data_IF_383685054455
#
_entry.id   IF_383685054455
#
_cell.length_a   1.000
_cell.length_b   1.000
_cell.length_c   1.000
_cell.angle_alpha   90.00
_cell.angle_beta   90.00
_cell.angle_gamma   90.00
#
_symmetry.space_group_name_H-M   'P 1'
#
loop_
_entity.id
_entity.type
_entity.pdbx_description
1 polymer ?
#
# COMPACT_ATOMS: atom_id res chain seq x y z
N UNK A 1 16.58 48.66 -59.66
CA UNK A 1 16.17 47.30 -59.74
C UNK A 1 16.85 46.55 -58.65
N UNK A 2 15.96 45.96 -57.92
CA UNK A 2 16.20 45.88 -56.09
C UNK A 2 16.81 46.18 -55.21
N UNK A 3 16.00 46.31 -54.42
CA UNK A 3 16.30 46.86 -52.73
C UNK A 3 17.78 45.81 -52.09
N UNK A 4 18.12 46.25 -51.26
CA UNK A 4 17.65 46.52 -49.83
C UNK A 4 19.50 46.84 -49.28
N UNK A 5 18.81 48.11 -47.94
CA UNK A 5 20.17 48.26 -47.83
C UNK A 5 20.17 47.15 -46.39
N UNK A 6 21.36 47.02 -45.40
CA UNK A 6 21.33 46.36 -44.29
C UNK A 6 21.79 47.94 -43.50
N UNK A 7 20.96 48.34 -42.62
CA UNK A 7 21.16 49.12 -41.55
C UNK A 7 21.50 48.68 -40.34
N UNK A 8 22.31 48.56 -39.38
CA UNK A 8 22.35 48.35 -37.79
C UNK A 8 20.68 49.12 -37.35
N UNK A 9 20.21 48.36 -36.49
CA UNK A 9 19.68 48.83 -35.20
C UNK A 9 19.56 47.97 -33.78
N UNK A 10 20.75 48.60 -32.61
CA UNK A 10 20.87 48.43 -31.16
C UNK A 10 19.15 47.95 -30.75
N UNK A 11 18.81 46.85 -30.36
CA UNK A 11 17.76 47.13 -29.14
C UNK A 11 18.34 46.55 -27.96
N UNK A 12 18.10 47.41 -27.05
CA UNK A 12 18.58 47.33 -25.68
C UNK A 12 17.96 46.72 -24.53
N UNK A 13 19.17 46.05 -24.04
CA UNK A 13 18.51 44.86 -22.96
C UNK A 13 17.61 45.67 -21.93
N UNK A 14 16.83 44.90 -21.47
CA UNK A 14 16.18 45.63 -20.05
C UNK A 14 15.70 44.30 -19.60
N UNK A 15 16.59 43.69 -18.97
CA UNK A 15 16.17 42.84 -18.00
C UNK A 15 14.99 42.98 -16.43
N UNK A 16 14.22 42.97 -16.39
CA UNK A 16 13.39 42.87 -15.56
C UNK A 16 13.73 41.82 -14.28
N UNK A 17 14.67 42.14 -13.51
CA UNK A 17 14.22 41.19 -12.58
C UNK A 17 13.28 41.24 -11.40
N UNK A 18 12.29 40.15 -12.04
CA UNK A 18 11.47 40.22 -10.95
C UNK A 18 12.29 39.06 -10.12
N UNK A 19 11.55 39.47 -9.29
CA UNK A 19 12.50 38.88 -7.52
C UNK A 19 11.44 38.44 -7.26
N UNK A 20 11.31 36.65 -8.03
CA UNK A 20 10.09 36.20 -6.96
C UNK A 20 10.95 35.83 -5.27
N UNK A 21 10.19 36.33 -4.96
CA UNK A 21 10.31 36.07 -3.23
C UNK A 21 10.18 34.42 -3.54
N UNK A 22 10.51 33.49 -3.12
CA UNK A 22 10.24 32.25 -2.67
C UNK A 22 8.98 32.16 -1.72
N UNK A 23 7.90 31.62 -2.21
CA UNK A 23 6.92 31.26 -1.06
C UNK A 23 7.43 30.37 0.06
N UNK A 24 7.69 30.53 1.20
CA UNK A 24 8.25 29.93 2.10
C UNK A 24 7.37 28.09 2.12
N UNK A 25 8.04 27.24 1.66
CA UNK A 25 7.31 26.59 1.79
C UNK A 25 7.01 26.18 3.37
N UNK A 26 5.81 26.12 3.25
CA UNK A 26 5.40 25.57 4.89
C UNK A 26 6.37 24.57 5.68
N UNK A 27 6.90 24.50 6.89
CA UNK A 27 8.20 23.48 7.05
C UNK A 27 7.81 21.79 7.13
N UNK A 28 8.49 21.31 5.94
CA UNK A 28 7.79 19.96 5.81
C UNK A 28 8.46 19.49 7.42
N UNK A 29 7.30 19.14 8.01
CA UNK A 29 7.03 18.78 9.45
C UNK A 29 8.19 17.23 9.32
N UNK A 30 9.64 17.05 9.97
CA UNK A 30 10.70 16.83 10.05
C UNK A 30 10.25 14.76 9.57
N UNK A 31 10.77 14.44 8.65
CA UNK A 31 11.07 13.05 8.08
C UNK A 31 12.37 12.59 9.37
N UNK A 32 11.86 12.39 10.52
CA UNK A 32 12.30 11.63 11.45
C UNK A 32 11.84 10.25 11.93
N UNK A 33 13.08 8.94 11.94
CA UNK A 33 12.28 7.86 12.45
C UNK A 33 11.71 7.52 13.94
N UNK A 34 11.26 8.83 14.29
CA UNK A 34 10.37 8.73 16.18
C UNK A 34 9.68 7.86 15.80
N UNK A 35 9.70 6.97 16.84
CA UNK A 35 9.38 5.71 17.14
C UNK A 35 8.14 6.53 17.98
N UNK A 36 6.66 6.22 17.79
CA UNK A 36 5.86 7.00 18.58
C UNK A 36 5.73 6.96 19.76
N UNK A 37 5.49 7.52 20.35
CA UNK A 37 5.80 8.14 22.12
C UNK A 37 4.62 7.92 22.61
N UNK A 38 3.79 7.44 23.89
CA UNK A 38 2.29 7.52 24.37
C UNK A 38 2.48 8.08 25.51
N UNK A 39 1.94 8.81 26.32
CA UNK A 39 1.12 10.03 25.15
C UNK A 39 2.14 10.79 24.11
N UNK A 40 1.51 11.02 22.65
CA UNK A 40 2.07 11.90 22.23
C UNK A 40 1.70 13.78 22.13
N UNK A 41 2.11 14.57 20.88
CA UNK A 41 1.73 15.70 20.78
C UNK A 41 0.45 15.71 20.15
N UNK A 42 -0.18 16.56 20.31
CA UNK A 42 -1.50 16.81 19.06
C UNK A 42 -1.20 17.28 17.81
N UNK A 43 -1.69 16.73 16.99
CA UNK A 43 -1.79 17.34 15.38
C UNK A 43 -2.53 17.85 15.15
N UNK A 44 -2.33 19.21 14.99
CA UNK A 44 -2.89 20.85 15.35
C UNK A 44 -2.89 20.33 13.33
N UNK A 45 -2.67 20.40 12.26
CA UNK A 45 -3.09 19.61 10.95
C UNK A 45 -4.17 19.09 10.73
N UNK A 46 -4.73 19.20 9.39
CA UNK A 46 -5.43 18.17 8.75
C UNK A 46 -4.49 17.37 7.99
N UNK A 47 -4.30 15.82 8.29
CA UNK A 47 -3.50 14.68 7.27
C UNK A 47 -3.78 14.95 6.20
N UNK A 48 -2.82 14.77 5.46
CA UNK A 48 -3.19 14.27 4.12
C UNK A 48 -4.28 13.37 3.75
N UNK A 49 -4.50 12.29 3.91
CA UNK A 49 -5.19 11.71 4.10
C UNK A 49 -6.80 12.37 4.34
N UNK A 50 -6.86 13.28 5.26
CA UNK A 50 -8.62 13.92 5.35
C UNK A 50 -8.18 14.89 4.86
N UNK A 51 -7.64 15.44 4.35
CA UNK A 51 -7.44 16.60 3.44
C UNK A 51 -7.78 16.34 1.60
N UNK A 52 -7.89 15.31 1.03
CA UNK A 52 -8.59 14.53 0.27
C UNK A 52 -9.79 14.35 0.25
N UNK A 53 -10.37 14.77 1.80
CA UNK A 53 -12.09 14.14 1.98
C UNK A 53 -12.80 15.32 2.35
N UNK A 54 -14.07 15.32 1.42
CA UNK A 54 -14.41 16.77 1.41
C UNK A 54 -15.34 16.63 3.00
N UNK A 55 -15.26 16.79 3.84
CA UNK A 55 -15.78 15.94 5.41
C UNK A 55 -16.67 16.66 5.72
N UNK A 56 -16.78 17.58 5.77
CA UNK A 56 -18.68 18.34 5.57
C UNK A 56 -19.98 17.92 4.28
N UNK A 57 -19.03 17.58 3.09
CA UNK A 57 -19.81 16.74 1.89
C UNK A 57 -20.38 15.66 2.35
N UNK A 58 -19.42 15.07 3.12
CA UNK A 58 -19.31 13.72 3.27
C UNK A 58 -20.49 13.00 4.88
N UNK A 59 -20.23 13.97 5.74
CA UNK A 59 -21.15 14.45 6.85
C UNK A 59 -22.32 14.65 6.48
N UNK A 60 -22.36 15.73 5.82
CA UNK A 60 -23.83 15.94 5.12
C UNK A 60 -24.95 14.74 4.93
N UNK A 61 -24.32 13.32 4.14
CA UNK A 61 -24.93 12.29 4.09
C UNK A 61 -24.59 11.31 5.31
N UNK A 62 -23.94 11.31 6.26
CA UNK A 62 -23.94 10.21 6.97
C UNK A 62 -22.40 10.62 8.16
N UNK A 63 -22.90 10.07 9.51
CA UNK A 63 -21.67 10.46 10.62
C UNK A 63 -21.64 9.30 10.93
N UNK A 64 -21.83 7.86 10.80
CA UNK A 64 -21.85 6.61 11.43
C UNK A 64 -22.76 5.95 12.33
N UNK A 65 -23.55 7.45 12.87
CA UNK A 65 -24.72 6.83 14.08
C UNK A 65 -25.42 5.83 14.07
N UNK A 66 -25.77 5.35 15.10
CA UNK A 66 -26.26 3.84 15.02
C UNK A 66 -25.41 2.69 14.91
N UNK A 67 -24.13 2.80 13.93
CA UNK A 67 -23.17 1.85 13.64
C UNK A 67 -22.12 1.42 14.99
N UNK A 68 -21.76 0.09 14.63
CA UNK A 68 -20.97 -0.32 15.64
C UNK A 68 -20.24 -1.32 14.72
N UNK A 69 -18.87 -0.72 14.70
CA UNK A 69 -17.18 -1.10 14.26
C UNK A 69 -16.74 -1.99 15.20
N UNK A 70 -16.28 -3.45 15.35
CA UNK A 70 -15.89 -4.30 16.03
C UNK A 70 -14.24 -3.99 15.47
N UNK A 71 -13.37 -3.47 16.15
CA UNK A 71 -12.05 -3.39 16.04
C UNK A 71 -10.77 -4.38 16.67
N UNK A 72 -10.90 -5.48 16.17
CA UNK A 72 -9.46 -6.46 16.10
C UNK A 72 -8.71 -6.43 15.93
N UNK A 73 -7.78 -5.91 17.26
CA UNK A 73 -6.22 -5.30 17.62
C UNK A 73 -5.64 -5.82 18.49
N UNK A 74 -5.08 -4.60 19.24
CA UNK A 74 -3.94 -4.65 19.98
C UNK A 74 -4.65 -3.88 21.40
N UNK A 75 -6.20 -3.85 20.83
CA UNK A 75 -6.92 -3.28 22.20
C UNK A 75 -6.84 -1.64 21.80
N UNK A 76 -8.13 -0.49 22.66
CA UNK A 76 -8.32 0.90 22.29
C UNK A 76 -8.01 1.58 23.87
N UNK A 77 -7.07 2.29 23.53
CA UNK A 77 -7.07 3.43 24.44
C UNK A 77 -8.34 4.69 24.78
N UNK A 78 -8.84 4.32 25.82
CA UNK A 78 -9.79 5.13 26.15
C UNK A 78 -9.36 6.20 26.95
N UNK A 79 -8.56 6.14 27.03
CA UNK A 79 -7.75 7.56 27.90
C UNK A 79 -7.47 8.44 26.53
N UNK A 80 -7.35 8.40 25.38
CA UNK A 80 -7.24 8.80 24.61
C UNK A 80 -8.60 9.79 24.22
N UNK A 81 -8.70 11.25 24.74
CA UNK A 81 -10.03 11.66 24.87
C UNK A 81 -11.15 11.78 23.49
N UNK A 82 -10.30 11.89 21.98
CA UNK A 82 -11.00 11.80 21.04
C UNK A 82 -11.65 10.06 20.88
N UNK A 83 -11.50 9.05 21.68
CA UNK A 83 -11.84 7.88 21.71
C UNK A 83 -12.32 7.32 23.11
N UNK A 84 -12.18 8.12 24.15
CA UNK A 84 -13.45 7.68 25.22
C UNK A 84 -14.63 7.76 24.78
N UNK A 85 -15.23 8.72 24.53
CA UNK A 85 -16.92 8.28 23.66
C UNK A 85 -17.04 7.89 22.63
N UNK A 86 -16.21 7.18 22.00
CA UNK A 86 -16.53 6.40 20.27
C UNK A 86 -16.37 5.23 21.36
N UNK A 87 -15.75 4.57 22.32
CA UNK A 87 -15.68 2.98 22.58
C UNK A 87 -16.64 2.42 23.66
N UNK A 88 -17.64 1.81 22.91
CA UNK A 88 -18.59 0.77 23.98
C UNK A 88 -17.50 -0.27 24.74
N UNK A 89 -17.18 0.28 26.28
CA UNK A 89 -16.19 -0.09 26.99
C UNK A 89 -16.56 -1.55 27.58
N UNK A 90 -17.90 -1.44 27.70
CA UNK A 90 -18.71 -2.45 28.57
C UNK A 90 -19.03 -3.88 27.16
N UNK A 91 -18.96 -3.26 25.83
CA UNK A 91 -19.11 -4.94 24.86
C UNK A 91 -17.14 -5.00 24.09
N UNK A 92 -16.44 -3.96 24.80
CA UNK A 92 -15.45 -4.82 24.84
C UNK A 92 -14.62 -5.88 25.22
N UNK A 93 -13.48 -6.68 24.70
CA UNK A 93 -12.73 -7.68 24.83
C UNK A 93 -11.51 -7.96 24.98
N UNK A 94 -10.83 -8.45 25.59
CA UNK A 94 -9.41 -8.68 25.66
C UNK A 94 -9.19 -10.11 25.83
N UNK A 95 -9.05 -11.19 24.36
CA UNK A 95 -8.64 -12.60 24.38
C UNK A 95 -7.00 -13.14 24.43
N UNK A 96 -6.46 -12.48 24.77
CA UNK A 96 -4.50 -12.47 25.18
C UNK A 96 -5.04 -13.21 26.48
N UNK A 97 -4.01 -14.05 26.12
CA UNK A 97 -4.17 -15.17 27.42
C UNK A 97 -2.95 -14.00 28.52
N UNK A 98 -3.40 -15.01 30.19
CA UNK A 98 -2.49 -14.04 30.91
C UNK A 98 -1.16 -14.65 30.97
N UNK A 99 -0.59 -13.77 31.14
CA UNK A 99 1.38 -14.13 31.70
C UNK A 99 1.89 -14.64 30.56
N UNK A 100 1.17 -14.23 29.59
CA UNK A 100 2.24 -13.53 27.83
C UNK A 100 3.72 -13.42 28.43
N UNK A 101 4.47 -13.93 27.94
CA UNK A 101 6.16 -13.63 27.66
C UNK A 101 6.24 -12.73 26.45
N UNK A 102 7.52 -12.00 26.37
CA UNK A 102 8.15 -11.85 25.33
C UNK A 102 9.52 -13.12 24.91
N UNK A 103 10.22 -12.68 23.71
CA UNK A 103 11.14 -13.73 23.34
C UNK A 103 12.43 -14.06 24.66
N UNK A 104 12.42 -13.25 25.13
CA UNK A 104 13.43 -12.88 26.37
C UNK A 104 13.06 -13.75 27.80
N UNK A 105 11.43 -14.52 28.11
CA UNK A 105 10.90 -14.67 29.57
C UNK A 105 10.56 -13.55 30.09
N UNK A 106 10.50 -12.16 29.66
CA UNK A 106 9.97 -11.39 30.72
C UNK A 106 8.51 -11.47 30.55
N UNK A 107 7.39 -11.23 31.71
CA UNK A 107 6.03 -10.59 31.65
C UNK A 107 5.64 -9.71 30.32
N UNK A 108 4.85 -9.80 29.37
CA UNK A 108 4.28 -8.78 28.95
C UNK A 108 2.93 -7.98 29.79
N UNK A 109 3.26 -6.75 29.80
CA UNK A 109 2.16 -5.84 29.96
C UNK A 109 0.86 -6.32 29.42
N UNK A 110 -0.30 -6.81 29.93
CA UNK A 110 -1.45 -7.18 29.95
C UNK A 110 -2.30 -6.26 29.62
N UNK A 111 -3.55 -6.17 28.48
CA UNK A 111 -4.35 -4.72 28.53
C UNK A 111 -5.83 -4.93 29.37
N UNK A 112 -6.77 -4.51 29.84
CA UNK A 112 -7.84 -4.61 31.08
C UNK A 112 -8.81 -5.92 29.65
N UNK A 113 -9.59 -6.17 30.46
CA UNK A 113 -10.52 -7.09 30.33
C UNK A 113 -11.38 -7.26 29.15
N UNK A 114 -11.68 -6.36 29.62
CA UNK A 114 -12.69 -5.01 28.32
C UNK A 114 -11.61 -4.79 26.83
N UNK A 115 -10.71 -4.75 26.90
CA UNK A 115 -9.76 -4.40 25.82
C UNK A 115 -9.54 -3.03 25.64
N UNK A 116 -9.80 -2.14 26.81
CA UNK A 116 -10.26 -1.07 26.84
C UNK A 116 -8.58 -0.08 27.01
N UNK A 117 -7.54 -0.93 26.89
CA UNK A 117 -6.03 -0.53 27.03
C UNK A 117 -5.17 -1.31 26.14
N UNK A 118 -4.55 -0.06 25.50
CA UNK A 118 -3.35 -0.79 24.73
C UNK A 118 -2.38 -0.70 24.80
N UNK A 119 -1.37 -1.66 25.13
CA UNK A 119 -0.18 -1.56 25.52
C UNK A 119 0.91 -1.56 24.22
N UNK A 120 0.27 -1.28 23.36
CA UNK A 120 1.25 -1.36 22.07
C UNK A 120 0.95 -0.70 21.21
N UNK A 121 -0.22 0.48 21.07
CA UNK A 121 -0.70 1.20 20.64
C UNK A 121 -1.44 1.43 19.07
N UNK A 122 -1.69 0.39 18.69
CA UNK A 122 -1.68 -0.41 17.24
C UNK A 122 -3.13 0.10 16.95
N UNK A 123 -3.81 -0.67 17.77
CA UNK A 123 -5.28 -0.79 17.62
C UNK A 123 -6.05 0.53 18.21
N UNK A 124 -5.11 1.56 19.22
CA UNK A 124 -5.92 3.19 19.20
C UNK A 124 -5.70 3.94 17.96
N UNK A 125 -4.43 3.65 17.07
CA UNK A 125 -4.32 4.20 15.95
C UNK A 125 -5.51 4.06 15.07
N UNK A 126 -5.74 2.51 14.77
CA UNK A 126 -6.81 2.02 13.98
C UNK A 126 -8.51 2.52 14.48
N UNK A 127 -8.81 2.30 15.87
CA UNK A 127 -10.21 3.15 16.12
C UNK A 127 -9.91 4.52 16.01
N UNK A 128 -8.70 5.37 15.73
CA UNK A 128 -8.92 6.78 15.79
C UNK A 128 -9.49 7.10 14.01
N UNK A 129 -8.49 6.74 13.01
CA UNK A 129 -9.00 6.66 11.88
C UNK A 129 -10.54 6.28 11.71
N UNK A 130 -11.44 4.97 12.43
CA UNK A 130 -12.61 4.93 12.26
C UNK A 130 -13.58 5.97 12.87
N UNK A 131 -13.68 6.45 14.10
CA UNK A 131 -14.49 6.76 14.83
C UNK A 131 -13.91 8.22 15.84
N UNK A 132 -12.51 8.48 15.76
CA UNK A 132 -12.10 9.69 16.78
C UNK A 132 -13.39 10.99 16.13
N UNK A 133 -13.04 11.49 17.42
CA UNK A 133 -14.03 12.09 17.76
C UNK A 133 -13.41 13.13 17.36
N UNK A 134 -14.31 14.77 17.01
CA UNK A 134 -13.51 16.49 16.90
C UNK A 134 -13.02 16.72 18.25
N UNK A 135 -12.04 17.05 18.17
CA UNK A 135 -11.44 17.59 19.33
C UNK A 135 -10.66 19.25 18.98
N UNK A 136 -10.72 20.31 19.92
CA UNK A 136 -10.34 21.42 20.05
C UNK A 136 -8.59 20.93 20.34
N UNK A 137 -7.59 21.65 18.94
CA UNK A 137 -6.37 22.18 19.20
C UNK A 137 -5.59 21.02 18.20
N UNK A 138 -6.87 20.13 17.04
CA UNK A 138 -6.17 18.94 16.54
C UNK A 138 -7.26 18.72 15.52
N UNK A 139 -6.43 18.80 14.01
CA UNK A 139 -7.48 18.77 12.38
C UNK A 139 -7.49 17.11 12.27
N UNK A 140 -7.16 16.32 13.31
CA UNK A 140 -7.81 15.14 12.90
C UNK A 140 -8.89 14.68 13.59
N UNK A 141 -9.73 13.49 12.79
CA UNK A 141 -11.09 12.89 13.01
C UNK A 141 -11.34 11.93 12.48
N UNK A 142 -11.87 10.77 12.97
CA UNK A 142 -12.44 9.82 12.22
C UNK A 142 -13.18 9.84 11.17
N UNK A 143 -13.61 9.32 9.51
CA UNK A 143 -14.55 8.97 9.13
C UNK A 143 -15.61 9.16 9.37
N UNK A 144 -15.94 8.32 10.36
CA UNK A 144 -18.01 7.98 11.35
C UNK A 144 -17.13 8.52 12.59
N UNK A 145 -16.89 9.65 12.69
CA UNK A 145 -16.89 10.19 13.70
C UNK A 145 -18.37 10.15 15.18
N UNK A 146 -19.55 9.72 15.12
CA UNK A 146 -20.67 8.86 15.39
C UNK A 146 -20.62 7.55 15.47
N UNK A 147 -20.10 6.75 14.95
CA UNK A 147 -20.23 5.15 14.95
C UNK A 147 -19.24 5.16 16.75
N UNK A 148 -19.65 4.10 16.76
CA UNK A 148 -19.60 3.20 18.03
C UNK A 148 -18.23 2.18 17.84
N UNK A 149 -17.65 2.07 18.57
CA UNK A 149 -16.17 1.40 18.77
C UNK A 149 -16.29 0.16 19.30
N UNK A 150 -16.19 -1.30 19.37
CA UNK A 150 -16.09 -2.11 19.93
C UNK A 150 -14.73 -2.69 20.10
N UNK A 151 -13.85 -2.88 21.03
CA UNK A 151 -12.55 -3.12 21.20
C UNK A 151 -12.55 -4.35 21.16
N UNK A 152 -11.98 -5.29 20.45
CA UNK A 152 -11.42 -6.97 20.33
C UNK A 152 -9.59 -6.85 20.32
N UNK A 153 -9.40 -6.96 21.76
CA UNK A 153 -7.93 -7.31 21.79
C UNK A 153 -7.46 -9.11 21.35
N UNK A 154 -7.24 -8.98 20.26
CA UNK A 154 -6.36 -10.28 20.08
C UNK A 154 -5.28 -10.49 19.33
N UNK A 155 -4.64 -9.63 19.68
CA UNK A 155 -2.84 -9.95 19.54
C UNK A 155 -1.83 -8.46 20.39
N UNK A 156 -0.92 -9.21 20.07
CA UNK A 156 0.14 -7.86 21.40
C UNK A 156 1.22 -7.43 20.20
N UNK A 157 2.37 -6.85 20.93
CA UNK A 157 3.73 -6.21 19.84
C UNK A 157 4.58 -8.02 19.44
N UNK A 158 4.45 -9.08 20.04
CA UNK A 158 5.30 -9.93 19.38
C UNK A 158 4.51 -10.84 19.07
N UNK A 159 3.24 -10.48 18.34
CA UNK A 159 2.25 -11.59 17.44
C UNK A 159 1.95 -12.47 18.14
N UNK A 160 1.24 -12.73 18.77
CA UNK A 160 0.94 -14.03 19.91
C UNK A 160 -0.45 -14.67 19.23
N UNK A 161 -1.00 -13.52 18.73
CA UNK A 161 -2.75 -13.96 18.04
C UNK A 161 -2.62 -15.20 17.13
N UNK A 162 -3.33 -15.84 17.05
CA UNK A 162 -3.36 -17.36 16.30
C UNK A 162 -4.90 -16.85 15.47
N UNK A 163 -4.43 -17.95 14.13
CA UNK A 163 -5.71 -18.17 13.49
C UNK A 163 -7.23 -18.82 14.67
N UNK A 164 -6.82 -19.26 15.50
CA UNK A 164 -8.21 -19.73 16.02
C UNK A 164 -8.32 -18.11 17.06
N UNK A 165 -7.22 -17.67 17.51
CA UNK A 165 -8.18 -16.54 18.54
C UNK A 165 -8.72 -15.57 17.47
N UNK A 166 -8.10 -15.19 16.78
CA UNK A 166 -8.69 -14.69 15.49
C UNK A 166 -10.22 -15.14 14.99
N UNK A 167 -10.42 -15.84 14.67
CA UNK A 167 -11.90 -17.02 14.78
C UNK A 167 -12.80 -16.68 15.85
N UNK A 168 -12.58 -16.73 17.55
CA UNK A 168 -12.92 -16.21 18.20
C UNK A 168 -13.34 -14.67 18.80
N UNK A 169 -12.36 -14.17 18.12
CA UNK A 169 -12.84 -12.67 18.24
C UNK A 169 -14.18 -12.05 16.81
N UNK A 170 -13.99 -12.78 16.07
CA UNK A 170 -14.76 -12.54 15.10
C UNK A 170 -16.01 -13.28 15.24
N UNK A 171 -16.01 -13.91 16.46
CA UNK A 171 -17.91 -15.28 16.85
C UNK A 171 -18.07 -14.18 17.72
N UNK A 172 -16.44 -13.21 18.88
CA UNK A 172 -17.51 -12.35 19.85
C UNK A 172 -17.96 -11.12 19.07
N UNK A 173 -17.51 -10.62 18.37
CA UNK A 173 -17.75 -9.61 17.33
C UNK A 173 -19.36 -9.59 16.76
N UNK A 174 -19.66 -10.97 16.08
CA UNK A 174 -21.00 -11.40 15.94
C UNK A 174 -21.89 -10.94 17.20
N UNK A 175 -21.55 -11.73 18.56
CA UNK A 175 -22.25 -11.66 19.08
C UNK A 175 -22.61 -10.37 19.89
N UNK A 176 -21.54 -9.29 19.94
CA UNK A 176 -21.65 -8.52 20.19
C UNK A 176 -22.54 -7.34 19.03
N UNK A 177 -22.87 -7.86 18.14
CA UNK A 177 -24.47 -7.07 17.29
C UNK A 177 -23.24 -6.09 16.81
N UNK A 178 -21.71 -6.45 15.91
CA UNK A 178 -21.33 -5.21 15.23
C UNK A 178 -21.48 -5.43 13.72
N UNK A 179 -22.03 -4.18 13.52
CA UNK A 179 -22.78 -4.10 12.08
C UNK A 179 -21.05 -4.00 11.24
N UNK A 180 -20.36 -3.41 11.49
CA UNK A 180 -18.67 -3.78 10.89
C UNK A 180 -18.08 -4.57 11.25
N UNK A 181 -16.61 -5.40 10.85
CA UNK A 181 -15.26 -5.44 11.33
C UNK A 181 -14.23 -5.47 10.89
N UNK A 182 -13.64 -4.40 11.53
CA UNK A 182 -12.31 -4.22 11.28
C UNK A 182 -11.68 -5.50 11.43
N UNK A 183 -10.24 -5.64 10.57
CA UNK A 183 -9.42 -6.39 11.02
C UNK A 183 -7.65 -6.18 10.12
N UNK A 184 -6.75 -5.76 11.38
CA UNK A 184 -5.79 -5.15 10.65
C UNK A 184 -4.79 -5.95 10.62
N UNK A 185 -5.04 -7.31 10.68
CA UNK A 185 -3.96 -8.40 11.16
C UNK A 185 -4.07 -9.18 9.96
N UNK A 186 -2.76 -9.98 9.33
CA UNK A 186 -2.82 -11.13 8.87
C UNK A 186 -2.03 -12.02 9.57
N UNK A 187 -2.44 -13.42 8.76
CA UNK A 187 -2.34 -14.64 10.10
C UNK A 187 -0.44 -14.94 9.42
N UNK A 188 0.25 -14.79 10.31
CA UNK A 188 1.92 -14.53 10.29
C UNK A 188 1.89 -16.08 9.58
N UNK A 189 3.21 -15.76 8.46
CA UNK A 189 2.58 -16.88 7.28
C UNK A 189 2.00 -17.29 6.24
N UNK A 190 1.93 -18.08 5.18
CA UNK A 190 1.44 -18.44 4.22
C UNK A 190 0.58 -19.66 4.61
N UNK A 191 0.02 -19.32 5.62
CA UNK A 191 -1.05 -20.65 6.12
C UNK A 191 -2.01 -20.51 5.24
N UNK A 192 -2.01 -22.40 5.12
CA UNK A 192 -3.42 -23.00 4.83
C UNK A 192 -4.65 -22.19 5.50
N UNK A 193 -5.83 -21.69 4.56
CA UNK A 193 -7.08 -21.62 5.11
C UNK A 193 -7.39 -22.02 6.24
N UNK A 194 -7.46 -21.67 7.38
CA UNK A 194 -7.60 -22.28 8.80
C UNK A 194 -9.37 -22.85 8.95
N UNK A 195 -9.74 -23.78 8.84
CA UNK A 195 -11.33 -24.15 8.80
C UNK A 195 -12.05 -23.61 9.83
N UNK A 196 -11.62 -23.21 10.54
CA UNK A 196 -12.16 -22.07 12.13
C UNK A 196 -12.36 -21.17 11.63
N UNK A 197 -11.35 -20.51 11.08
CA UNK A 197 -11.27 -19.06 10.87
C UNK A 197 -12.14 -18.83 9.55
N UNK A 198 -12.41 -19.30 8.51
CA UNK A 198 -13.15 -19.53 7.18
C UNK A 198 -14.86 -19.50 8.08
N UNK A 199 -14.79 -20.81 8.81
CA UNK A 199 -16.16 -20.66 9.04
C UNK A 199 -17.23 -19.69 9.93
N UNK A 200 -15.76 -18.63 10.76
CA UNK A 200 -16.02 -17.32 11.28
C UNK A 200 -16.24 -16.19 10.69
N UNK A 201 -15.59 -16.03 9.95
CA UNK A 201 -15.45 -15.36 8.31
C UNK A 201 -17.24 -15.55 7.60
N UNK A 202 -17.49 -16.76 7.48
CA UNK A 202 -18.71 -17.01 6.72
C UNK A 202 -19.76 -16.75 7.62
N UNK A 203 -19.42 -17.17 8.51
CA UNK A 203 -20.72 -16.93 9.97
C UNK A 203 -20.81 -15.34 9.92
N UNK A 204 -19.63 -14.23 9.93
CA UNK A 204 -19.80 -12.82 9.97
C UNK A 204 -20.56 -12.36 9.01
N UNK A 205 -20.33 -13.12 7.76
CA UNK A 205 -20.98 -12.36 6.35
C UNK A 205 -22.46 -12.94 6.40
N UNK A 206 -22.73 -14.34 6.52
CA UNK A 206 -24.20 -14.88 6.86
C UNK A 206 -25.16 -13.86 7.80
N UNK A 207 -24.69 -13.44 8.68
CA UNK A 207 -25.11 -12.21 9.89
C UNK A 207 -24.96 -10.95 9.12
N UNK A 208 -24.90 -10.47 8.03
CA UNK A 208 -24.52 -9.27 7.14
C UNK A 208 -23.87 -8.41 7.27
N UNK A 209 -22.48 -9.05 8.36
CA UNK A 209 -21.85 -8.09 8.69
C UNK A 209 -20.61 -7.64 7.91
N UNK A 210 -20.16 -6.80 7.66
CA UNK A 210 -19.36 -6.18 6.61
C UNK A 210 -17.86 -6.25 7.25
N UNK A 211 -16.80 -7.24 6.99
CA UNK A 211 -15.85 -7.57 6.88
C UNK A 211 -14.91 -7.12 6.41
N UNK A 212 -13.50 -6.35 6.96
CA UNK A 212 -12.80 -5.10 6.18
C UNK A 212 -11.38 -5.83 6.78
N UNK A 213 -10.50 -6.36 5.74
CA UNK A 213 -9.70 -6.90 5.97
C UNK A 213 -8.13 -6.36 5.65
N UNK A 214 -7.01 -5.86 5.95
CA UNK A 214 -6.26 -5.52 5.73
C UNK A 214 -5.01 -6.22 4.97
N UNK A 215 -4.86 -5.38 3.63
CA UNK A 215 -3.82 -6.62 2.35
C UNK A 215 -2.63 -7.73 3.00
N UNK A 216 -2.30 -6.94 3.73
CA UNK A 216 -1.03 -7.16 4.23
C UNK A 216 0.57 -6.40 3.77
N UNK A 217 1.66 -6.34 4.36
CA UNK A 217 2.69 -5.35 4.10
C UNK A 217 4.14 -6.17 3.92
N UNK A 218 3.88 -6.99 3.31
CA UNK A 218 5.22 -8.10 2.96
C UNK A 218 5.34 -7.99 0.84
N UNK A 219 4.48 -6.55 0.31
CA UNK A 219 4.50 -6.66 -0.67
C UNK A 219 6.15 -6.05 -1.50
N UNK A 220 6.98 -5.96 -0.88
CA UNK A 220 8.13 -4.78 -0.86
C UNK A 220 8.80 -6.19 -2.07
N UNK A 221 8.75 -7.40 -2.18
CA UNK A 221 9.77 -8.33 -3.35
C UNK A 221 8.76 -8.29 -4.24
N UNK A 222 7.74 -7.91 -4.50
CA UNK A 222 6.70 -8.09 -5.99
C UNK A 222 6.03 -9.77 -5.64
N UNK A 223 6.36 -10.46 -4.41
CA UNK A 223 6.13 -11.47 -4.43
C UNK A 223 4.08 -11.40 -4.26
N UNK A 224 3.30 -12.10 -5.24
CA UNK A 224 1.91 -12.77 -5.13
C UNK A 224 1.76 -13.52 -4.97
N UNK A 225 1.06 -13.15 -2.92
CA UNK A 225 0.56 -14.50 -1.93
C UNK A 225 -0.80 -14.18 -1.47
N UNK A 226 -1.80 -14.90 -1.30
CA UNK A 226 -2.94 -14.41 -0.19
C UNK A 226 -2.15 -14.51 1.00
N UNK A 227 -3.34 -13.63 1.28
CA UNK A 227 -3.07 -13.17 3.00
C UNK A 227 -4.36 -13.21 3.71
N UNK A 228 -4.51 -14.31 4.54
CA UNK A 228 -5.55 -14.58 5.07
C UNK A 228 -6.34 -13.69 6.70
N UNK A 229 -7.06 -13.16 6.99
CA UNK A 229 -8.43 -13.22 6.24
C UNK A 229 -8.95 -12.36 5.11
N UNK A 230 -7.67 -11.47 4.30
CA UNK A 230 -8.30 -11.01 3.59
C UNK A 230 -8.61 -11.46 2.14
N UNK A 231 -7.99 -12.51 2.28
CA UNK A 231 -8.36 -13.57 0.57
C UNK A 231 -9.33 -14.46 0.80
N UNK A 232 -10.45 -14.24 1.94
CA UNK A 232 -11.52 -15.61 1.66
C UNK A 232 -12.75 -14.50 0.92
N UNK A 233 -13.49 -15.57 0.15
CA UNK A 233 -14.35 -13.99 -0.43
C UNK A 233 -15.28 -14.18 0.10
N UNK A 234 -16.15 -13.05 0.07
CA UNK A 234 -16.88 -11.70 0.90
C UNK A 234 -15.87 -10.72 1.41
N UNK A 235 -14.82 -10.94 2.00
CA UNK A 235 -14.45 -10.38 2.45
C UNK A 235 -13.49 -9.18 2.14
N UNK A 236 -13.68 -7.62 1.90
CA UNK A 236 -13.03 -6.57 1.31
C UNK A 236 -11.33 -6.09 1.91
N UNK A 237 -10.66 -7.16 0.63
CA UNK A 237 -9.73 -7.08 1.06
C UNK A 237 -9.12 -5.37 0.68
N UNK A 238 -8.33 -4.88 1.86
CA UNK A 238 -7.44 -3.18 1.53
C UNK A 238 -6.46 -3.26 1.51
N UNK A 239 -5.68 -2.90 -0.05
CA UNK A 239 -4.02 -2.39 -0.05
C UNK A 239 -3.97 -0.95 0.49
N UNK A 240 -2.64 -0.64 0.33
CA UNK A 240 -2.56 0.68 1.09
C UNK A 240 -1.90 1.33 -0.23
N UNK A 241 -2.30 2.67 -0.30
CA UNK A 241 -1.98 3.63 -1.07
C UNK A 241 -1.06 4.80 -0.77
N UNK A 242 -0.10 5.44 -1.73
CA UNK A 242 0.16 6.77 -1.19
C UNK A 242 -0.45 7.73 -1.55
N UNK A 243 0.13 9.00 -1.58
CA UNK A 243 -0.89 10.52 -1.52
C UNK A 243 -0.51 10.34 -3.16
N UNK A 244 -0.21 9.64 -4.16
CA UNK A 244 -0.49 9.86 -5.50
C UNK A 244 -1.33 8.66 -6.12
N UNK A 245 -1.98 8.11 -5.07
CA UNK A 245 -3.41 7.10 -5.48
C UNK A 245 -2.41 5.86 -6.34
N UNK A 246 -0.90 5.53 -5.70
CA UNK A 246 -0.36 4.48 -6.23
C UNK A 246 -0.24 3.35 -4.97
N UNK A 247 0.08 2.25 -5.41
CA UNK A 247 0.22 1.17 -4.35
C UNK A 247 1.32 1.53 -3.90
N UNK A 248 1.45 1.63 -2.09
CA UNK A 248 2.23 1.21 -1.74
C UNK A 248 3.26 0.47 -1.95
N UNK A 249 4.71 0.87 -1.81
CA UNK A 249 5.35 -0.51 -2.17
C UNK A 249 5.56 -1.80 -1.49
N UNK A 250 5.12 -1.81 0.13
CA UNK A 250 5.42 -2.61 1.18
C UNK A 250 3.59 -3.56 1.35
N UNK A 251 2.66 -2.45 0.37
CA UNK A 251 1.39 -3.13 0.49
C UNK A 251 2.00 -4.64 -0.49
N UNK A 252 1.14 -5.82 0.09
CA UNK A 252 1.00 -7.02 -0.61
C UNK A 252 -0.01 -6.48 -1.60
N UNK A 253 -0.04 -7.47 -2.80
CA UNK A 253 -1.04 -7.62 -3.83
C UNK A 253 -1.22 -9.10 -4.46
N UNK A 254 -2.37 -9.11 -4.93
CA UNK A 254 -2.89 -9.83 -5.27
C UNK A 254 -4.98 -9.77 -5.87
N UNK A 255 -4.80 -11.19 -6.72
CA UNK A 255 -6.36 -10.76 -7.62
C UNK A 255 -7.32 -10.43 -6.06
N UNK A 256 -7.15 -11.38 -5.09
CA UNK A 256 -7.95 -10.87 -3.61
C UNK A 256 -7.89 -9.60 -3.30
N UNK A 257 -7.50 -8.62 -3.43
CA UNK A 257 -7.45 -7.23 -3.36
C UNK A 257 -8.60 -6.17 -3.95
N UNK A 258 -9.90 -5.86 -3.30
CA UNK A 258 -11.17 -5.45 -3.03
C UNK A 258 -10.63 -4.04 -3.54
N UNK A 259 -9.79 -3.28 -2.83
CA UNK A 259 -10.13 -1.72 -3.06
C UNK A 259 -8.38 -1.50 -2.36
N UNK A 260 -7.95 -0.27 -2.20
CA UNK A 260 -6.92 0.59 -1.62
C UNK A 260 -7.57 1.91 -1.39
N UNK A 261 -6.80 1.92 0.14
CA UNK A 261 -7.31 3.36 0.57
C UNK A 261 -5.95 4.05 1.24
N UNK A 262 -5.39 5.19 1.66
CA UNK A 262 -4.61 5.79 2.63
C UNK A 262 -3.79 5.13 3.10
N UNK A 263 -2.64 4.75 3.22
CA UNK A 263 -2.03 3.65 4.08
C UNK A 263 -0.19 4.29 4.25
N UNK A 264 -0.13 5.46 3.81
CA UNK A 264 1.39 5.75 4.08
C UNK A 264 1.20 7.33 5.04
N UNK A 265 1.99 7.11 6.01
CA UNK A 265 2.00 8.48 6.70
C UNK A 265 0.55 8.97 7.37
N UNK A 266 -0.10 7.61 7.66
CA UNK A 266 -1.11 8.18 8.57
C UNK A 266 -1.03 8.44 9.67
N UNK A 267 -1.42 9.67 10.01
CA UNK A 267 -1.77 10.31 10.70
C UNK A 267 -2.89 9.66 11.88
N UNK A 268 -3.06 9.29 13.28
CA UNK A 268 -3.87 9.13 13.83
C UNK A 268 -3.72 8.76 15.28
N UNK A 269 -4.39 8.55 16.52
CA UNK A 269 -4.65 8.94 17.49
C UNK A 269 -3.52 7.97 18.17
N UNK A 270 -3.08 8.15 19.56
CA UNK A 270 -2.90 7.23 20.49
C UNK A 270 -2.75 6.79 21.36
N UNK A 271 -2.45 5.98 22.60
CA UNK A 271 -2.69 6.00 23.96
C UNK A 271 -2.13 6.82 24.69
N UNK A 272 -3.01 7.58 25.79
CA UNK A 272 -2.52 8.53 26.66
C UNK A 272 -3.32 10.14 26.28
N UNK A 273 -3.46 10.20 24.58
CA UNK A 273 -3.71 11.37 23.99
C UNK A 273 -2.70 11.06 23.27
N UNK A 274 -3.04 12.31 21.61
CA UNK A 274 -2.24 12.92 21.20
C UNK A 274 -2.28 11.91 19.82
N UNK A 275 -1.26 12.11 18.81
CA UNK A 275 -1.03 11.76 17.68
C UNK A 275 0.14 10.68 17.29
N UNK A 276 0.39 10.18 16.09
CA UNK A 276 1.30 9.95 15.32
C UNK A 276 1.11 9.19 13.84
N UNK A 277 2.28 9.13 13.50
CA UNK A 277 1.99 8.71 11.92
C UNK A 277 2.94 7.03 11.63
N UNK A 278 2.00 6.60 11.51
CA UNK A 278 2.39 5.49 11.15
C UNK A 278 1.85 4.87 9.37
N UNK A 279 2.75 3.67 9.04
CA UNK A 279 2.70 3.27 7.69
C UNK A 279 2.21 1.68 8.10
N UNK A 280 1.15 1.42 6.66
CA UNK A 280 0.99 0.26 6.85
C UNK A 280 -0.60 -0.41 6.39
N UNK A 281 -1.01 -0.91 5.27
CA UNK A 281 -2.28 -1.92 5.17
C UNK A 281 -3.11 -2.16 6.20
N UNK A 282 -2.52 -2.23 7.74
CA UNK A 282 -3.28 -1.85 9.18
C UNK A 282 -4.05 -0.62 8.92
N UNK A 283 -3.77 0.25 8.58
CA UNK A 283 -4.62 1.77 8.41
C UNK A 283 -5.30 2.13 7.53
N UNK A 284 -5.27 1.37 6.11
CA UNK A 284 -6.41 1.06 4.85
C UNK A 284 -7.19 0.95 5.43
N UNK A 285 -7.08 -0.24 5.77
CA UNK A 285 -8.46 -1.20 6.79
C UNK A 285 -9.54 0.02 7.13
N UNK A 286 -8.81 0.47 7.90
CA UNK A 286 -10.19 1.07 9.16
C UNK A 286 -10.50 2.43 8.52
N UNK A 287 -9.60 3.18 7.28
CA UNK A 287 -10.56 3.78 6.34
C UNK A 287 -11.72 3.41 5.48
N UNK A 288 -11.30 2.31 5.15
CA UNK A 288 -12.55 1.62 4.61
C UNK A 288 -13.38 1.08 5.28
N UNK A 289 -13.44 0.52 6.62
CA UNK A 289 -14.03 0.37 7.72
C UNK A 289 -15.08 1.42 8.13
N UNK A 290 -14.65 2.58 8.23
CA UNK A 290 -15.43 3.60 8.53
C UNK A 290 -16.49 4.25 7.02
N UNK A 291 -15.96 4.07 5.90
CA UNK A 291 -16.77 4.36 4.70
C UNK A 291 -18.13 3.09 4.75
N UNK A 292 -17.60 1.73 5.26
CA UNK A 292 -18.56 0.82 5.45
C UNK A 292 -19.52 1.03 6.74
N UNK A 293 -18.99 2.02 7.71
CA UNK A 293 -20.51 2.21 8.74
C UNK A 293 -20.77 3.52 8.25
N UNK A 294 -20.44 4.52 7.14
CA UNK A 294 -21.27 5.17 6.75
C UNK A 294 -21.99 5.37 6.28
N UNK A 295 -22.21 4.27 5.09
CA UNK A 295 -22.90 3.93 4.07
C UNK A 295 -23.83 3.03 5.19
N UNK A 296 -23.65 2.07 5.83
CA UNK A 296 -24.71 1.09 6.87
C UNK A 296 -25.83 2.05 7.41
N UNK A 297 -25.09 3.25 8.01
CA UNK A 297 -26.14 3.84 8.84
C UNK A 297 -26.88 4.47 7.75
N UNK A 298 -26.57 5.15 6.58
CA UNK A 298 -27.32 6.06 5.37
C UNK A 298 -28.58 5.02 4.75
N UNK A 299 -27.74 3.64 4.21
CA UNK A 299 -28.74 2.62 4.18
C UNK A 299 -29.05 1.48 4.91
N UNK A 300 -29.38 1.19 5.70
CA UNK A 300 -29.31 0.15 6.89
C UNK A 300 -30.31 -0.85 6.42
N UNK A 301 -30.77 -1.09 5.34
CA UNK A 301 -31.38 -2.15 4.75
C UNK A 301 -30.56 -3.09 3.38
N UNK A 302 -29.21 -2.21 3.30
CA UNK A 302 -28.46 -2.98 2.35
C UNK A 302 -27.86 -3.92 2.86
N UNK A 303 -27.22 -5.16 2.06
CA UNK A 303 -27.38 -5.85 2.59
C UNK A 303 -24.99 -5.89 2.31
N UNK A 304 -24.48 -6.85 3.14
CA UNK A 304 -22.95 -6.38 3.31
C UNK A 304 -22.45 -6.44 1.84
N UNK A 305 -22.93 -7.34 0.78
CA UNK A 305 -22.34 -7.10 -0.17
C UNK A 305 -22.66 -6.20 -1.33
N UNK A 306 -23.85 -5.68 -0.92
CA UNK A 306 -24.20 -4.49 -1.55
C UNK A 306 -23.19 -3.45 -0.83
N UNK A 307 -23.17 -2.83 0.17
CA UNK A 307 -22.55 -1.83 0.87
C UNK A 307 -20.53 -2.29 -0.21
N UNK A 308 -19.98 -3.30 0.11
CA UNK A 308 -18.93 -3.49 -0.63
C UNK A 308 -18.68 -3.44 -2.04
N UNK A 309 -19.91 -3.96 -2.65
CA UNK A 309 -19.87 -3.49 -4.34
C UNK A 309 -19.75 -1.76 -4.21
N UNK A 310 -20.71 -1.21 -3.72
CA UNK A 310 -20.91 0.61 -3.71
C UNK A 310 -19.18 0.55 -3.70
N UNK A 311 -18.60 0.87 -2.36
CA UNK A 311 -17.26 1.09 -2.22
C UNK A 311 -16.41 0.67 -3.25
N UNK A 312 -16.36 -0.80 -3.86
CA UNK A 312 -15.85 -0.20 -4.99
C UNK A 312 -16.13 -0.07 -6.36
N UNK A 313 -17.07 0.24 -6.68
CA UNK A 313 -18.47 0.59 -7.92
C UNK A 313 -17.20 2.20 -7.84
N UNK A 314 -17.81 3.25 -6.73
CA UNK A 314 -17.20 4.36 -6.83
C UNK A 314 -15.43 4.70 -6.32
N UNK A 315 -15.00 3.20 -6.08
CA UNK A 315 -13.96 3.71 -6.07
C UNK A 315 -12.84 4.21 -7.50
N UNK A 316 -11.68 5.39 -6.92
CA UNK A 316 -11.19 6.01 -7.94
C UNK A 316 -10.14 5.03 -8.64
N UNK A 317 -10.38 5.08 -10.10
CA UNK A 317 -9.83 3.56 -10.89
C UNK A 317 -8.38 3.93 -11.44
N UNK A 318 -7.82 3.25 -11.38
CA UNK A 318 -6.37 3.40 -12.34
C UNK A 318 -6.40 3.34 -14.11
N UNK A 319 -7.22 1.84 -13.67
CA UNK A 319 -7.20 1.18 -14.35
C UNK A 319 -9.08 0.89 -15.14
N UNK A 320 -9.69 0.26 -16.08
CA UNK A 320 -11.41 0.70 -16.35
C UNK A 320 -11.69 -0.88 -15.65
N UNK A 321 -11.05 -1.64 -15.02
CA UNK A 321 -11.52 -3.01 -14.22
C UNK A 321 -10.88 -3.13 -12.82
N UNK A 322 -10.64 -4.21 -12.53
CA UNK A 322 -9.92 -4.48 -11.15
C UNK A 322 -8.75 -4.70 -11.40
N UNK A 323 -7.66 -4.23 -11.17
CA UNK A 323 -5.76 -5.01 -10.86
C UNK A 323 -5.97 -5.59 -9.39
N UNK A 324 -4.65 -6.39 -9.53
CA UNK A 324 -3.75 -7.11 -8.03
C UNK A 324 -3.10 -5.84 -7.28
N UNK A 325 -3.63 -4.71 -7.56
CA UNK A 325 -2.64 -3.55 -6.79
C UNK A 325 -3.32 -2.67 -6.02
N UNK A 326 -4.56 -2.46 -6.60
CA UNK A 326 -5.10 -1.52 -5.73
C UNK A 326 -6.41 -1.91 -5.77
N UNK A 327 -7.16 -3.09 -6.55
CA UNK A 327 -8.33 -3.61 -7.01
C UNK A 327 -9.09 -2.80 -7.85
N UNK A 328 -10.32 -2.38 -7.31
CA UNK A 328 -11.25 -1.86 -7.92
C UNK A 328 -11.20 -0.06 -7.78
N UNK A 329 -9.70 0.42 -7.14
CA UNK A 329 -9.16 1.64 -7.15
C UNK A 329 -9.01 2.05 -5.46
N UNK A 330 -8.73 3.62 -5.40
CA UNK A 330 -8.23 4.33 -4.14
C UNK A 330 -9.63 4.44 -3.96
N UNK A 331 -10.33 4.10 -2.73
CA UNK A 331 -11.61 4.70 -2.28
C UNK A 331 -12.13 6.47 -2.53
N UNK A 332 -13.42 6.58 -2.67
CA UNK A 332 -13.40 7.74 -2.79
C UNK A 332 -14.64 7.76 -1.31
N UNK A 333 -14.36 8.23 -0.39
CA UNK A 333 -16.31 8.61 0.67
C UNK A 333 -16.94 9.29 0.35
N UNK A 334 -16.77 10.53 -0.63
CA UNK A 334 -17.72 11.04 -0.97
C UNK A 334 -18.32 10.43 -1.61
N UNK A 335 -18.30 9.95 -3.06
CA UNK A 335 -19.13 9.35 -4.05
C UNK A 335 -19.44 8.32 -3.84
N UNK A 336 -19.00 7.56 -2.56
CA UNK A 336 -19.29 5.79 -2.00
C UNK A 336 -20.96 6.31 -1.68
N UNK A 337 -20.84 7.76 -0.90
CA UNK A 337 -22.17 8.52 0.02
C UNK A 337 -23.02 9.08 -0.94
N UNK A 338 -22.75 9.41 -2.27
CA UNK A 338 -23.42 10.52 -3.15
C UNK A 338 -23.78 9.81 -4.37
N UNK A 339 -23.20 9.04 -5.05
CA UNK A 339 -23.24 8.57 -6.14
C UNK A 339 -23.83 7.33 -6.08
N UNK A 340 -25.53 7.28 -7.04
CA UNK A 340 -26.25 5.92 -7.29
C UNK A 340 -26.79 5.39 -6.09
N UNK A 341 -27.88 5.67 -5.45
CA UNK A 341 -28.60 5.36 -4.43
C UNK A 341 -29.36 4.02 -4.56
N UNK A 342 -29.28 2.97 -5.48
CA UNK A 342 -29.31 2.18 -5.92
C UNK A 342 -28.52 0.79 -5.31
N UNK A 343 -29.00 -0.43 -4.85
CA UNK A 343 -27.81 -1.07 -4.28
C UNK A 343 -27.60 -2.30 -5.68
N UNK A 344 -25.94 -2.35 -5.80
CA UNK A 344 -25.86 -3.02 -6.97
C UNK A 344 -24.64 -4.41 -5.88
N UNK A 345 -25.09 -5.47 -6.62
CA UNK A 345 -23.98 -7.03 -5.80
C UNK A 345 -23.00 -6.79 -6.25
N UNK A 346 -22.07 -6.39 -7.56
CA UNK A 346 -20.99 -6.26 -7.90
C UNK A 346 -20.66 -5.35 -8.80
N UNK A 347 -19.47 -4.50 -8.99
CA UNK A 347 -19.11 -3.56 -9.56
C UNK A 347 -19.27 -3.59 -10.84
N UNK A 348 -19.16 -2.92 -11.78
CA UNK A 348 -19.19 -2.98 -13.24
C UNK A 348 -17.77 -1.80 -13.85
N UNK A 349 -16.99 -2.43 -14.95
CA UNK A 349 -16.12 -2.08 -15.38
C UNK A 349 -16.42 -0.70 -16.37
N UNK A 350 -16.56 0.10 -16.26
CA UNK A 350 -16.87 1.03 -16.84
C UNK A 350 -16.94 2.64 -16.95
N UNK A 351 -15.97 2.71 -15.89
CA UNK A 351 -14.89 3.63 -15.31
C UNK A 351 -13.63 3.37 -15.19
N UNK A 352 -12.32 4.37 -15.82
CA UNK A 352 -11.04 4.17 -15.32
C UNK A 352 -10.25 4.49 -16.40
N UNK A 353 -8.70 4.30 -16.68
CA UNK A 353 -8.31 4.62 -17.86
C UNK A 353 -7.87 3.24 -18.93
N UNK A 354 -8.17 3.14 -19.74
CA UNK A 354 -7.63 2.14 -20.72
C UNK A 354 -6.14 1.60 -21.05
N UNK A 355 -5.72 0.37 -20.20
CA UNK A 355 -4.56 0.15 -20.33
C UNK A 355 -3.55 0.23 -21.47
N UNK A 356 -2.99 1.37 -21.47
CA UNK A 356 -2.16 1.69 -22.75
C UNK A 356 -1.43 0.21 -22.94
N UNK A 357 -0.97 0.10 -24.06
CA UNK A 357 -0.25 -1.19 -24.95
C UNK A 357 1.50 -1.05 -24.20
N UNK A 358 1.69 -2.21 -23.68
CA UNK A 358 3.10 -1.67 -22.74
C UNK A 358 4.24 -1.23 -24.06
N UNK A 359 5.03 -0.48 -23.88
CA UNK A 359 5.83 -0.33 -25.03
C UNK A 359 6.84 -1.78 -25.58
N UNK A 360 7.14 -2.26 -26.76
CA UNK A 360 7.82 -3.33 -26.59
C UNK A 360 8.97 -3.07 -26.12
N UNK A 361 9.38 -3.42 -25.29
CA UNK A 361 10.92 -3.80 -24.79
C UNK A 361 11.88 -3.29 -25.47
N UNK A 362 12.97 -2.45 -26.20
CA UNK A 362 13.93 -2.63 -26.97
C UNK A 362 14.60 -4.08 -26.40
N UNK A 363 14.92 -4.79 -27.57
CA UNK A 363 15.62 -5.49 -27.21
C UNK A 363 17.03 -5.34 -26.93
N UNK A 364 17.16 -5.52 -25.82
CA UNK A 364 18.90 -5.59 -25.23
C UNK A 364 20.07 -6.26 -26.18
N UNK A 365 20.71 -6.36 -27.07
CA UNK A 365 21.35 -6.93 -27.56
C UNK A 365 22.42 -7.41 -26.37
N UNK A 366 22.51 -8.36 -25.75
CA UNK A 366 23.89 -8.52 -24.86
C UNK A 366 24.72 -9.26 -25.71
N UNK A 367 24.45 -9.81 -27.19
CA UNK A 367 25.65 -10.69 -27.86
C UNK A 367 26.33 -9.67 -28.63
N UNK A 368 27.30 -10.21 -29.03
CA UNK A 368 28.09 -9.44 -30.18
C UNK A 368 26.91 -9.38 -31.24
N UNK A 369 26.88 -7.73 -31.97
CA UNK A 369 26.23 -7.67 -33.49
C UNK A 369 27.16 -8.07 -34.54
N UNK A 370 26.01 -8.49 -35.05
CA UNK A 370 26.27 -8.47 -36.57
C UNK A 370 27.63 -8.41 -37.31
N UNK A 371 27.96 -7.00 -37.00
CA UNK A 371 28.90 -5.80 -37.29
C UNK A 371 30.24 -6.01 -36.69
N UNK A 372 30.17 -6.28 -35.09
CA UNK A 372 31.61 -6.88 -34.77
C UNK A 372 31.82 -8.49 -34.83
N UNK A 373 30.88 -8.94 -35.34
CA UNK A 373 30.98 -10.30 -35.62
C UNK A 373 32.22 -10.17 -37.37
N UNK A 374 31.38 -9.46 -38.00
CA UNK A 374 31.96 -9.23 -39.17
C UNK A 374 32.98 -8.60 -39.03
N UNK A 375 33.28 -7.58 -38.21
CA UNK A 375 34.60 -6.95 -38.27
C UNK A 375 35.88 -8.34 -37.25
N UNK A 376 35.49 -8.92 -36.48
CA UNK A 376 36.00 -9.81 -35.87
C UNK A 376 36.52 -10.65 -36.70
N UNK A 377 35.84 -11.62 -37.93
CA UNK A 377 36.22 -12.15 -38.78
C UNK A 377 37.04 -12.34 -39.58
N UNK A 378 36.88 -10.87 -39.97
CA UNK A 378 37.47 -9.75 -41.22
C UNK A 378 38.85 -9.87 -40.52
N UNK A 379 38.70 -9.18 -39.26
CA UNK A 379 39.89 -9.49 -38.70
C UNK A 379 41.42 -11.16 -38.70
N UNK A 380 40.31 -12.01 -38.23
CA UNK A 380 41.04 -13.09 -38.56
C UNK A 380 41.60 -14.08 -39.53
N UNK A 381 40.98 -13.57 -40.83
CA UNK A 381 40.74 -13.52 -42.43
C UNK A 381 42.72 -12.66 -42.59
N UNK A 382 42.79 -11.60 -42.29
CA UNK A 382 43.51 -10.62 -42.32
C UNK A 382 45.16 -11.23 -41.65
N UNK A 383 44.67 -11.50 -40.91
CA UNK A 383 45.67 -12.22 -39.61
C UNK A 383 46.37 -13.64 -40.36
N UNK A 384 45.17 -14.24 -40.27
CA UNK A 384 45.31 -15.41 -41.09
C UNK A 384 46.23 -15.42 -42.55
N UNK A 385 45.93 -14.53 -43.19
CA UNK A 385 46.56 -14.51 -44.50
C UNK A 385 47.56 -13.72 -44.32
N UNK A 386 48.06 -12.75 -43.55
CA UNK A 386 49.08 -12.32 -43.06
C UNK A 386 50.42 -13.43 -43.32
N UNK A 387 50.28 -13.96 -42.24
CA UNK A 387 51.04 -15.20 -41.60
C UNK A 387 51.38 -16.59 -42.77
N UNK A 388 50.26 -16.74 -43.26
CA UNK A 388 50.45 -17.73 -44.40
C UNK A 388 51.48 -17.20 -45.66
N UNK A 389 51.22 -15.50 -45.67
CA UNK A 389 52.54 -15.26 -46.43
C UNK A 389 53.79 -14.68 -46.26
N UNK A 390 54.17 -14.74 -44.63
CA UNK A 390 55.56 -14.81 -44.22
C UNK A 390 55.98 -16.20 -43.89
N UNK A 391 54.78 -17.19 -43.81
CA UNK A 391 55.18 -18.55 -44.25
C UNK A 391 55.95 -19.14 -44.99
N UNK A 392 55.29 -18.49 -46.26
CA UNK A 392 55.60 -18.85 -47.52
C UNK A 392 56.83 -18.22 -47.96
N UNK A 393 57.13 -17.13 -47.83
CA UNK A 393 58.21 -16.10 -47.79
C UNK A 393 59.14 -16.51 -47.64
N UNK A 394 59.30 -16.80 -45.79
CA UNK A 394 59.73 -17.65 -44.96
C UNK A 394 60.89 -18.73 -45.26
N UNK A 395 59.56 -20.01 -45.99
CA UNK A 395 60.22 -21.02 -46.70
C UNK A 395 60.85 -20.74 -48.08
N UNK A 396 60.25 -19.59 -49.01
CA UNK A 396 60.95 -19.75 -50.47
C UNK A 396 62.70 -18.98 -49.93
N UNK A 397 62.75 -18.26 -49.15
CA UNK A 397 64.17 -17.99 -48.75
C UNK A 397 64.91 -19.25 -48.31
N UNK A 398 64.28 -19.86 -46.89
CA UNK A 398 64.90 -21.38 -46.79
C UNK A 398 65.34 -22.23 -47.93
N UNK A 399 64.03 -22.65 -48.66
CA UNK A 399 64.52 -23.08 -50.09
C UNK A 399 65.87 -22.44 -50.68
N UNK A 400 66.09 -21.33 -51.26
CA UNK A 400 66.79 -20.30 -52.26
C UNK A 400 68.21 -20.30 -51.34
N UNK A 401 68.42 -20.11 -50.09
CA UNK A 401 69.63 -20.20 -49.50
C UNK A 401 70.19 -22.34 -49.17
N UNK A 402 68.96 -23.15 -49.06
CA UNK A 402 69.59 -24.50 -49.07
C UNK A 402 70.05 -24.72 -50.32
N UNK A 403 69.80 -24.28 -51.54
CA UNK A 403 70.20 -24.66 -53.04
C UNK A 403 71.13 -23.77 -53.26
N UNK A 404 71.26 -22.62 -52.59
CA UNK A 404 72.92 -21.82 -52.64
C UNK A 404 73.99 -23.29 -52.38
N UNK A 405 73.37 -22.58 -51.01
CA UNK A 405 74.56 -23.92 -50.28
C UNK A 405 74.75 -25.52 -50.77
N UNK A 406 74.06 -25.98 -51.29
CA UNK A 406 74.24 -26.95 -52.48
C UNK A 406 75.31 -26.77 -53.48
N UNK A 407 75.05 -25.98 -54.19
CA UNK A 407 74.97 -25.53 -55.12
C UNK A 407 77.14 -24.97 -54.98
N UNK A 408 77.42 -24.54 -54.00
CA UNK A 408 79.18 -24.69 -53.57
C UNK A 408 79.56 -25.31 -52.74
N UNK A 409 78.50 -26.43 -52.41
CA UNK A 409 79.38 -27.72 -52.02
C UNK A 409 79.61 -28.40 -53.59
N UNK A 410 78.82 -28.59 -54.04
CA UNK A 410 78.82 -29.19 -55.49
C UNK A 410 80.14 -28.74 -56.63
N UNK A 411 80.55 -27.55 -56.31
CA UNK A 411 81.53 -26.81 -56.78
C UNK A 411 82.96 -26.79 -56.66
N UNK A 412 83.26 -27.45 -55.63
CA UNK A 412 84.31 -28.00 -54.24
C UNK A 412 85.00 -28.75 -54.53
N UNK A 413 84.75 -29.94 -55.48
CA UNK A 413 84.91 -31.50 -55.34
C UNK A 413 85.83 -31.38 -56.97
#
# INVERSE_FOLDING_TARGET
MAYALKALALSAAATLTVLATPAAAAPADDGGSNQCTFPSKPYAGRPWALQRVLLDELWRQSTGRGMKVAVIDTGVDIKNAQLKDAVDAAKGKNLMEKGLKDPGGQPLPRGAENGTTDTVGHGTKVAGIIAARPAKGTGFVGLAPDATIIPVEQNDAYGHGTAQTLADAIRYAISARADVINISQDTSNAVEPAPTLKQAVDTALANGIVVVASAGNDGLGGNVKPTYPASYPGVLAVAASDRNNERAVFSQSGEFVGVAAPGVDMVSTVPGGGHCADNGTSFSAPYVAGVAALIKAKHPNWTQREVVAQIEQTAERSVSGHDRLVGWGVIDPVRALTEDDHPIETPAAHEGVTPAKAPTPAALNLGETDEQRTQRLATYVAVGVTVLAAVLSGVGVAVRDARRRRRRVAGAG
#
